data_IF_139686730595
#
_entry.id   IF_139686730595
#
_cell.length_a   1.000
_cell.length_b   1.000
_cell.length_c   1.000
_cell.angle_alpha   90.00
_cell.angle_beta   90.00
_cell.angle_gamma   90.00
#
_symmetry.space_group_name_H-M   'P 1'
#
loop_
_entity.id
_entity.type
_entity.pdbx_description
1 polymer ?
#
# COMPACT_ATOMS: atom_id res chain seq x y z
N UNK A 1 -16.61 9.82 1.56
CA UNK A 1 -17.91 10.51 1.55
C UNK A 1 -17.22 11.64 2.27
N UNK A 2 -16.81 11.79 3.35
CA UNK A 2 -16.51 13.08 3.85
C UNK A 2 -15.86 13.73 3.31
N UNK A 3 -14.83 13.55 2.96
CA UNK A 3 -13.45 14.23 2.39
C UNK A 3 -14.20 14.81 1.28
N UNK A 4 -14.89 14.14 0.38
CA UNK A 4 -15.45 14.70 -0.73
C UNK A 4 -16.90 15.66 -0.19
N UNK A 5 -17.48 15.74 0.58
CA UNK A 5 -18.56 16.48 1.31
C UNK A 5 -17.69 17.63 1.58
N UNK A 6 -16.83 17.87 1.94
CA UNK A 6 -16.09 19.08 2.72
C UNK A 6 -14.83 19.32 1.64
N UNK A 7 -14.06 18.71 0.84
CA UNK A 7 -13.49 19.59 -0.13
C UNK A 7 -13.83 20.15 -1.53
N UNK A 8 -15.21 19.35 -1.57
CA UNK A 8 -15.76 19.23 -3.09
C UNK A 8 -16.80 20.02 -2.67
N UNK A 9 -17.85 19.60 -1.97
CA UNK A 9 -18.98 20.65 -2.14
C UNK A 9 -19.20 21.64 -1.13
N UNK A 10 -18.73 21.85 0.15
CA UNK A 10 -18.41 22.72 1.00
C UNK A 10 -17.36 23.76 0.37
N UNK A 11 -16.31 23.36 0.37
CA UNK A 11 -15.22 24.11 0.08
C UNK A 11 -14.95 24.44 -1.66
N UNK A 12 -15.38 23.74 -2.15
CA UNK A 12 -15.63 23.74 -3.91
C UNK A 12 -13.70 23.73 -4.33
N UNK A 13 -13.11 23.47 -3.63
CA UNK A 13 -11.79 23.43 -4.38
C UNK A 13 -11.45 21.86 -5.02
N UNK A 14 -11.99 20.81 -5.09
CA UNK A 14 -11.98 19.42 -5.80
C UNK A 14 -13.06 19.08 -6.49
N UNK A 15 -13.28 19.04 -7.50
CA UNK A 15 -14.25 18.19 -8.26
C UNK A 15 -14.82 16.84 -7.79
N UNK A 16 -16.04 16.59 -7.68
CA UNK A 16 -16.49 15.63 -6.91
C UNK A 16 -16.85 14.23 -7.66
N UNK A 17 -16.34 13.98 -8.92
CA UNK A 17 -16.25 13.32 -9.91
C UNK A 17 -16.23 13.40 -11.50
N UNK A 18 -15.88 12.39 -11.96
CA UNK A 18 -15.50 12.50 -13.09
C UNK A 18 -13.52 12.15 -13.26
N UNK A 19 -12.70 11.91 -13.94
CA UNK A 19 -11.55 11.85 -14.63
C UNK A 19 -11.00 12.69 -15.40
N UNK A 20 -11.51 14.06 -16.02
CA UNK A 20 -11.00 15.13 -16.94
C UNK A 20 -9.63 15.61 -16.57
N UNK A 21 -9.35 15.87 -15.27
CA UNK A 21 -8.12 16.17 -14.87
C UNK A 21 -7.34 15.80 -13.46
N UNK A 22 -6.33 16.05 -13.55
CA UNK A 22 -5.48 15.77 -12.26
C UNK A 22 -5.49 15.96 -11.05
N UNK A 23 -6.57 17.10 -10.76
CA UNK A 23 -7.39 17.40 -9.67
C UNK A 23 -8.67 16.17 -8.69
N UNK A 24 -9.12 15.65 -9.70
CA UNK A 24 -9.51 14.72 -9.66
C UNK A 24 -8.83 13.12 -9.30
N UNK A 25 -7.93 13.31 -8.91
CA UNK A 25 -6.72 11.89 -8.80
C UNK A 25 -6.53 11.88 -7.46
N UNK A 26 -6.95 13.76 -6.69
CA UNK A 26 -6.41 13.66 -5.34
C UNK A 26 -7.42 12.99 -4.13
N UNK A 27 -8.56 13.60 -4.37
CA UNK A 27 -10.05 12.74 -3.42
C UNK A 27 -9.73 11.56 -3.19
N UNK A 28 -9.98 10.56 -4.51
CA UNK A 28 -9.63 9.28 -4.46
C UNK A 28 -8.23 8.19 -3.61
N UNK A 29 -7.31 9.31 -3.90
CA UNK A 29 -5.82 9.01 -3.71
C UNK A 29 -5.66 9.15 -1.94
N UNK A 30 -6.24 10.19 -1.60
CA UNK A 30 -6.20 10.87 -0.61
C UNK A 30 -7.10 9.36 0.73
N UNK A 31 -8.28 9.21 0.08
CA UNK A 31 -9.15 8.00 0.47
C UNK A 31 -8.50 6.81 0.73
N UNK A 32 -7.89 6.63 -0.19
CA UNK A 32 -7.24 5.46 -0.02
C UNK A 32 -6.13 5.08 0.90
N UNK A 33 -5.23 6.36 0.22
CA UNK A 33 -3.67 6.32 1.02
C UNK A 33 -3.83 6.80 2.54
N UNK A 34 -4.77 7.58 2.77
CA UNK A 34 -4.81 7.86 4.37
C UNK A 34 -4.85 6.29 5.14
N UNK A 35 -5.97 5.49 4.94
CA UNK A 35 -5.93 3.94 5.63
C UNK A 35 -4.78 3.19 5.51
N UNK A 36 -4.21 3.28 4.71
CA UNK A 36 -2.87 2.44 4.29
C UNK A 36 -1.74 3.24 4.94
N UNK A 37 -1.75 4.34 4.86
CA UNK A 37 -0.56 5.13 5.69
C UNK A 37 -0.70 5.02 7.08
N UNK A 38 -2.39 5.28 7.64
CA UNK A 38 -2.11 4.86 9.28
C UNK A 38 -1.60 3.32 9.57
N UNK A 39 -2.09 2.10 8.68
CA UNK A 39 -1.54 1.34 9.08
C UNK A 39 0.07 0.96 8.86
N UNK A 40 0.41 1.16 7.83
CA UNK A 40 1.57 0.73 7.68
C UNK A 40 2.93 2.33 8.77
N UNK A 41 2.28 3.26 9.04
CA UNK A 41 2.97 3.79 10.06
C UNK A 41 3.05 3.27 11.42
N UNK A 42 1.86 2.95 11.55
CA UNK A 42 2.08 1.93 13.02
C UNK A 42 2.84 0.73 13.17
N UNK A 43 2.60 -0.07 12.01
CA UNK A 43 3.14 -0.98 12.11
C UNK A 43 4.91 -0.60 11.56
N UNK A 44 5.27 0.00 11.13
CA UNK A 44 6.54 0.70 10.69
C UNK A 44 7.18 0.89 12.28
N UNK A 45 6.94 1.81 12.74
CA UNK A 45 6.73 2.00 14.05
C UNK A 45 7.46 1.43 15.48
N UNK A 46 6.04 -0.14 15.59
CA UNK A 46 6.47 -1.31 16.50
C UNK A 46 7.18 -2.17 15.52
N UNK A 47 7.61 -2.08 14.17
CA UNK A 47 8.83 -3.01 14.02
C UNK A 47 10.14 -2.42 13.93
N UNK A 48 10.10 -1.05 14.15
CA UNK A 48 10.98 -0.23 14.51
C UNK A 48 11.95 -0.40 15.62
N UNK A 49 10.63 0.00 16.96
CA UNK A 49 10.79 -0.12 18.30
C UNK A 49 11.10 -1.61 18.68
N UNK A 50 10.91 -2.73 18.37
CA UNK A 50 11.00 -3.80 18.50
C UNK A 50 12.71 -4.33 18.14
N UNK A 51 13.14 -3.90 16.80
CA UNK A 51 14.70 -4.14 16.24
C UNK A 51 15.64 -3.06 17.34
N UNK A 52 15.32 -2.29 17.66
CA UNK A 52 16.04 -1.38 18.62
C UNK A 52 16.44 -1.62 19.72
N UNK A 53 15.70 -2.40 20.24
CA UNK A 53 16.08 -3.45 21.58
C UNK A 53 16.35 -4.95 21.83
N UNK A 54 17.10 -5.57 20.57
CA UNK A 54 17.42 -6.41 20.29
C UNK A 54 18.88 -6.76 20.70
N UNK A 55 19.31 -7.45 20.89
CA UNK A 55 20.72 -7.37 21.33
C UNK A 55 21.76 -7.11 20.33
N UNK A 56 21.54 -7.36 19.20
CA UNK A 56 22.88 -7.08 18.30
C UNK A 56 22.91 -5.44 18.04
N UNK A 57 21.93 -4.71 18.52
CA UNK A 57 21.85 -3.17 18.64
C UNK A 57 22.65 -2.61 19.69
N UNK A 58 22.54 -3.70 20.97
CA UNK A 58 22.96 -3.26 22.00
C UNK A 58 24.58 -3.70 21.73
N UNK A 59 25.02 -4.21 20.92
CA UNK A 59 26.62 -4.73 20.80
C UNK A 59 26.85 -4.13 20.04
N UNK A 60 26.32 -3.46 18.73
CA UNK A 60 26.81 -2.32 18.20
C UNK A 60 26.85 -0.97 18.80
N UNK A 61 26.13 -0.66 19.82
CA UNK A 61 26.44 0.29 20.72
C UNK A 61 27.72 0.63 21.51
N UNK A 62 27.88 -1.00 22.53
CA UNK A 62 29.36 -1.07 22.98
C UNK A 62 30.59 -1.30 21.72
N UNK A 63 30.51 -1.29 20.94
CA UNK A 63 31.63 -1.84 19.82
C UNK A 63 32.01 -0.06 19.18
N UNK A 64 31.57 0.92 19.90
CA UNK A 64 31.32 2.16 19.65
C UNK A 64 31.08 2.93 18.64
N UNK A 65 30.15 2.08 17.72
CA UNK A 65 29.65 2.66 16.60
C UNK A 65 28.42 3.67 16.61
N UNK A 66 28.92 5.03 16.25
CA UNK A 66 28.05 6.01 16.01
C UNK A 66 26.55 6.03 16.13
N UNK A 67 25.34 6.32 16.95
CA UNK A 67 24.11 6.18 17.28
C UNK A 67 23.31 6.13 15.65
N UNK A 68 23.67 7.24 15.25
CA UNK A 68 23.16 7.45 13.94
C UNK A 68 23.36 5.95 12.79
N UNK A 69 24.13 5.66 12.82
CA UNK A 69 24.59 4.60 12.22
C UNK A 69 24.41 3.34 13.01
N UNK A 70 24.09 3.11 14.13
CA UNK A 70 23.61 1.83 14.27
C UNK A 70 21.90 1.94 14.39
N UNK A 71 21.51 3.54 14.22
CA UNK A 71 19.70 3.66 13.79
C UNK A 71 19.73 3.41 12.26
N UNK A 72 20.42 4.14 11.29
CA UNK A 72 19.96 3.99 10.11
C UNK A 72 20.42 2.70 9.43
N UNK A 73 21.97 2.15 9.75
CA UNK A 73 22.28 0.84 9.01
C UNK A 73 21.91 -0.50 9.87
N UNK A 74 21.60 -0.56 10.94
CA UNK A 74 21.42 -1.68 11.69
C UNK A 74 20.05 -1.46 11.99
N UNK A 75 19.45 -0.61 12.73
CA UNK A 75 18.15 -0.79 13.01
C UNK A 75 17.00 -0.72 12.12
N UNK A 76 17.24 0.55 11.11
CA UNK A 76 16.18 0.65 10.03
C UNK A 76 16.22 -0.49 8.52
N UNK A 77 17.15 -1.02 8.20
CA UNK A 77 16.98 -1.94 7.40
C UNK A 77 16.95 -3.40 8.01
N UNK A 78 17.02 -3.74 8.99
CA UNK A 78 16.54 -4.74 9.31
C UNK A 78 14.68 -4.84 9.89
N UNK A 79 14.37 -3.14 10.53
CA UNK A 79 12.95 -3.18 10.74
C UNK A 79 12.15 -2.93 9.45
N UNK A 80 12.56 -2.81 8.40
CA UNK A 80 11.58 -2.55 7.09
C UNK A 80 11.61 -4.10 6.59
N UNK A 81 12.40 -5.28 6.96
CA UNK A 81 11.63 -6.19 6.50
C UNK A 81 10.42 -6.81 6.64
N UNK A 82 10.11 -6.96 7.94
CA UNK A 82 8.79 -6.97 7.62
C UNK A 82 7.49 -6.14 7.40
N UNK A 83 8.28 -4.58 7.46
CA UNK A 83 7.30 -3.78 6.56
C UNK A 83 7.03 -3.92 5.33
N UNK A 84 8.28 -4.55 4.57
CA UNK A 84 8.27 -4.71 3.12
C UNK A 84 7.06 -5.54 2.81
N UNK A 85 7.26 -6.61 3.09
CA UNK A 85 5.89 -8.17 4.03
C UNK A 85 4.47 -7.16 4.07
N UNK A 86 4.44 -6.43 4.92
CA UNK A 86 3.45 -5.74 5.05
C UNK A 86 2.92 -5.16 3.86
N UNK A 87 3.81 -4.22 3.31
CA UNK A 87 3.40 -3.50 2.30
C UNK A 87 2.80 -4.73 0.85
N UNK A 88 2.99 -5.92 0.98
CA UNK A 88 2.48 -6.65 0.05
C UNK A 88 1.02 -7.30 0.11
N UNK A 89 0.90 -7.38 1.99
CA UNK A 89 -0.21 -7.15 1.94
C UNK A 89 -1.33 -6.49 1.62
N UNK A 90 -0.78 -4.89 1.96
CA UNK A 90 -1.60 -3.45 1.68
C UNK A 90 -1.76 -3.04 0.29
N UNK A 91 -0.88 -3.92 -0.42
CA UNK A 91 -1.44 -3.82 -2.11
C UNK A 91 -2.98 -5.01 -2.17
N UNK A 92 -3.13 -5.98 -2.10
CA UNK A 92 -4.20 -6.38 -2.07
C UNK A 92 -5.23 -6.02 -1.39
N UNK A 93 -5.34 -5.27 -0.09
CA UNK A 93 -5.94 -4.57 0.43
C UNK A 93 -6.51 -3.54 -0.47
N UNK A 94 -5.80 -2.45 -1.36
CA UNK A 94 -5.73 -1.70 -2.41
C UNK A 94 -6.40 -1.80 -3.47
N UNK A 95 -6.30 -3.12 -3.71
CA UNK A 95 -6.87 -3.57 -4.81
C UNK A 95 -8.19 -3.61 -5.16
N UNK A 96 -8.52 -4.28 -3.52
CA UNK A 96 -10.44 -4.26 -2.93
C UNK A 96 -10.67 -3.04 -2.92
N UNK A 97 -9.99 -2.35 -2.12
CA UNK A 97 -10.77 -1.05 -2.05
C UNK A 97 -10.93 -0.43 -2.62
N UNK A 98 -9.85 -0.43 -4.16
CA UNK A 98 -10.62 0.68 -5.08
C UNK A 98 -11.93 0.19 -5.96
N UNK A 99 -12.12 -0.64 -5.82
CA UNK A 99 -13.46 -0.83 -6.71
C UNK A 99 -14.69 -0.20 -5.70
N UNK A 100 -14.54 0.10 -4.64
CA UNK A 100 -15.58 1.06 -3.97
C UNK A 100 -15.39 2.30 -4.19
N UNK A 101 -13.65 2.63 -4.11
CA UNK A 101 -14.04 4.05 -4.07
C UNK A 101 -14.00 4.64 -5.51
N UNK A 102 -13.27 3.58 -6.61
CA UNK A 102 -13.86 4.34 -7.99
C UNK A 102 -14.92 4.19 -8.47
N UNK A 103 -16.30 3.59 -7.98
CA UNK A 103 -17.73 3.57 -7.97
C UNK A 103 -18.33 4.76 -7.34
N UNK A 104 -17.44 5.32 -6.12
CA UNK A 104 -18.22 6.44 -5.08
C UNK A 104 -17.52 7.43 -6.10
N UNK A 105 -16.58 7.79 -6.61
CA UNK A 105 -16.13 8.87 -7.40
C UNK A 105 -16.55 8.78 -8.54
N UNK A 106 -17.03 7.62 -9.43
CA UNK A 106 -17.57 7.83 -10.54
C UNK A 106 -16.02 7.18 -11.57
N UNK A 107 -14.94 7.27 -10.79
CA UNK A 107 -13.87 6.89 -11.46
C UNK A 107 -14.36 5.79 -12.81
N UNK A 108 -13.58 5.94 -13.84
CA UNK A 108 -13.41 4.85 -15.36
C UNK A 108 -12.16 4.29 -14.93
N UNK A 109 -12.27 3.26 -14.25
CA UNK A 109 -11.32 2.51 -13.75
C UNK A 109 -11.96 0.57 -13.77
N UNK A 110 -11.14 -0.40 -13.70
CA UNK A 110 -11.31 -1.37 -13.41
C UNK A 110 -12.27 -2.14 -12.55
N UNK A 111 -11.92 -1.31 -11.18
CA UNK A 111 -13.04 -2.07 -10.19
C UNK A 111 -14.33 -1.41 -10.61
N UNK A 112 -14.70 -0.53 -10.96
CA UNK A 112 -15.93 0.16 -11.54
C UNK A 112 -16.72 -0.70 -12.78
N UNK A 113 -15.94 -1.32 -13.82
CA UNK A 113 -15.98 -2.20 -14.63
C UNK A 113 -16.50 -3.48 -14.33
N UNK A 114 -16.22 -3.95 -13.55
CA UNK A 114 -16.09 -5.41 -12.74
C UNK A 114 -17.92 -5.08 -11.80
N UNK A 115 -18.13 -4.44 -11.19
CA UNK A 115 -19.35 -3.67 -10.46
C UNK A 115 -20.32 -3.57 -11.67
N UNK A 116 -20.41 -2.91 -12.53
CA UNK A 116 -20.91 -2.47 -13.76
C UNK A 116 -21.10 -4.12 -14.38
N UNK A 117 -20.43 -4.54 -14.82
CA UNK A 117 -20.62 -6.18 -15.30
C UNK A 117 -21.39 -6.93 -14.57
N UNK A 118 -21.07 -6.87 -13.14
CA UNK A 118 -21.71 -7.90 -12.32
C UNK A 118 -23.34 -7.13 -12.43
N UNK A 119 -23.56 -6.05 -12.19
CA UNK A 119 -25.15 -5.31 -12.67
C UNK A 119 -25.65 -5.95 -13.76
N UNK A 120 -24.45 -5.91 -14.56
CA UNK A 120 -25.44 -6.44 -16.20
C UNK A 120 -25.45 -7.74 -16.47
N UNK A 121 -24.89 -8.35 -15.41
CA UNK A 121 -24.48 -10.37 -15.69
C UNK A 121 -23.42 -10.38 -16.90
N UNK A 122 -22.92 -9.77 -17.17
CA UNK A 122 -21.48 -10.01 -18.25
C UNK A 122 -21.02 -11.13 -17.69
N UNK A 123 -20.79 -12.37 -17.82
CA UNK A 123 -19.83 -13.18 -17.11
C UNK A 123 -18.34 -13.44 -18.00
N UNK A 124 -18.29 -12.88 -19.37
CA UNK A 124 -17.23 -13.25 -20.01
C UNK A 124 -16.49 -11.45 -19.32
N UNK A 125 -16.77 -10.87 -19.54
CA UNK A 125 -16.28 -9.12 -18.74
C UNK A 125 -15.50 -9.68 -17.07
N UNK A 126 -16.82 -10.18 -16.63
CA UNK A 126 -15.93 -10.73 -15.04
C UNK A 126 -15.24 -11.41 -14.84
N UNK A 127 -15.26 -12.55 -15.61
CA UNK A 127 -13.86 -13.86 -15.45
C UNK A 127 -12.74 -13.25 -16.11
N UNK A 128 -12.61 -11.98 -17.60
CA UNK A 128 -11.67 -11.48 -17.58
C UNK A 128 -11.14 -10.72 -16.41
N UNK A 129 -11.43 -9.82 -15.89
CA UNK A 129 -11.68 -9.09 -14.73
C UNK A 129 -10.77 -9.53 -13.68
N UNK A 130 -11.45 -10.74 -13.20
CA UNK A 130 -11.38 -11.20 -12.05
C UNK A 130 -9.47 -12.29 -12.36
N UNK A 131 -9.48 -12.60 -13.70
CA UNK A 131 -8.10 -12.97 -14.20
C UNK A 131 -6.99 -11.80 -14.12
N UNK A 132 -7.58 -11.07 -14.47
CA UNK A 132 -6.49 -9.80 -14.58
C UNK A 132 -6.34 -9.26 -13.10
N UNK A 133 -6.91 -8.88 -11.95
CA UNK A 133 -6.75 -8.94 -10.95
C UNK A 133 -6.31 -9.94 -9.90
N UNK A 134 -6.31 -11.13 -10.28
CA UNK A 134 -5.40 -12.17 -9.97
C UNK A 134 -4.07 -12.25 -10.14
N UNK A 135 -3.72 -11.66 -11.78
CA UNK A 135 -2.77 -11.50 -12.16
C UNK A 135 -1.57 -10.49 -11.67
N UNK A 136 -2.17 -9.28 -11.34
CA UNK A 136 -1.80 -8.02 -10.79
C UNK A 136 -1.09 -8.31 -9.54
N UNK A 137 -2.24 -9.27 -8.83
CA UNK A 137 -1.80 -9.30 -7.65
C UNK A 137 -0.50 -10.66 -6.67
N UNK A 138 -0.66 -11.62 -8.34
CA UNK A 138 0.96 -12.44 -8.24
C UNK A 138 1.77 -11.64 -8.36
N UNK A 139 1.56 -10.80 -9.53
CA UNK A 139 2.65 -9.93 -9.99
C UNK A 139 3.19 -8.85 -8.74
N UNK A 140 2.30 -8.42 -8.03
CA UNK A 140 3.22 -7.72 -6.97
C UNK A 140 3.96 -8.32 -5.85
N UNK A 141 3.43 -9.77 -5.64
CA UNK A 141 3.34 -10.19 -4.51
C UNK A 141 5.04 -10.72 -5.10
N UNK A 142 5.41 -10.93 -6.54
CA UNK A 142 6.29 -11.32 -6.73
C UNK A 142 7.65 -10.09 -6.76
N UNK A 143 7.14 -8.93 -7.00
CA UNK A 143 7.86 -8.08 -6.85
C UNK A 143 8.04 -7.51 -5.00
N UNK A 144 7.30 -7.77 -4.46
CA UNK A 144 7.53 -7.51 -2.78
C UNK A 144 8.31 -8.82 -2.40
N UNK A 145 8.54 -10.24 -3.23
CA UNK A 145 9.58 -10.76 -2.76
C UNK A 145 10.24 -10.75 -3.11
N UNK A 146 11.16 -10.24 -4.26
CA UNK A 146 12.37 -9.61 -5.05
C UNK A 146 12.90 -9.02 -3.90
N UNK A 147 11.99 -7.58 -3.62
CA UNK A 147 12.69 -6.60 -3.07
C UNK A 147 12.97 -7.22 -1.67
N UNK A 148 11.99 -8.64 -1.24
CA UNK A 148 12.56 -8.98 0.29
C UNK A 148 13.78 -9.55 0.05
N UNK A 149 14.19 -10.18 -0.61
CA UNK A 149 15.05 -11.33 -0.86
C UNK A 149 16.63 -10.16 -1.27
N UNK A 150 16.35 -9.18 -1.81
CA UNK A 150 17.45 -7.96 -1.89
C UNK A 150 17.60 -7.46 -0.41
N UNK A 151 16.42 -6.99 0.26
CA UNK A 151 16.52 -6.51 1.88
C UNK A 151 17.59 -7.15 2.73
N UNK A 152 17.13 -8.76 2.62
CA UNK A 152 17.41 -9.57 3.70
C UNK A 152 18.06 -10.34 2.56
N UNK A 153 19.76 -10.38 2.75
CA UNK A 153 20.91 -11.40 1.91
C UNK A 153 20.89 -12.68 2.85
N UNK A 154 20.69 -12.85 4.05
CA UNK A 154 20.25 -13.81 4.87
C UNK A 154 19.66 -15.10 3.74
N UNK A 155 18.79 -14.99 2.94
CA UNK A 155 17.78 -15.87 2.40
C UNK A 155 18.52 -16.23 0.88
N UNK A 156 19.74 -16.45 0.67
CA UNK A 156 20.25 -17.19 -0.21
C UNK A 156 19.80 -18.80 0.01
N UNK A 157 19.13 -18.63 -1.05
CA UNK A 157 18.22 -20.51 -1.34
C UNK A 157 19.78 -21.53 -1.31
N UNK A 158 19.68 -22.40 -0.49
CA UNK A 158 20.85 -23.44 -0.56
C UNK A 158 19.98 -24.09 -1.70
#
# INVERSE_FOLDING_TARGET
MLLMQVFSVELGWLPTVGADSWRHYILPSLTLGAAVAAVMARFTRASFVDVLHEDYMRTARAKGVSETRVVLKHGLRNAMIPVVTMMGLQFGFLLGGSIVVEKVFNWPGLGRLLVDSVEMRDYPVIQAEVLLFSLEFILINLVVDVLYAAINPAIRYK
#
